data_IF_675846861953
#
_entry.id   IF_675846861953
#
_cell.length_a   1.000
_cell.length_b   1.000
_cell.length_c   1.000
_cell.angle_alpha   90.00
_cell.angle_beta   90.00
_cell.angle_gamma   90.00
#
_symmetry.space_group_name_H-M   'P 1'
#
loop_
_entity.id
_entity.type
_entity.pdbx_description
1 polymer ?
#
# COMPACT_ATOMS: atom_id res chain seq x y z
N UNK A 1 34.28 20.09 -36.59
CA UNK A 1 34.02 18.85 -37.38
C UNK A 1 32.95 18.02 -38.12
N UNK A 2 31.34 18.79 -36.74
CA UNK A 2 30.46 18.30 -37.67
C UNK A 2 28.94 19.44 -38.51
N UNK A 3 29.47 20.07 -38.67
CA UNK A 3 28.42 21.54 -39.24
C UNK A 3 28.53 21.24 -40.66
N UNK A 4 30.06 20.65 -41.21
CA UNK A 4 30.02 20.63 -42.55
C UNK A 4 29.31 19.54 -42.90
N UNK A 5 29.59 18.50 -42.24
CA UNK A 5 28.98 17.19 -42.63
C UNK A 5 27.35 17.35 -42.64
N UNK A 6 26.47 18.40 -42.02
CA UNK A 6 24.99 18.61 -42.09
C UNK A 6 24.54 19.28 -43.34
N UNK A 7 25.40 19.73 -43.78
CA UNK A 7 24.98 20.86 -45.35
C UNK A 7 25.36 19.62 -46.34
N UNK A 8 26.07 18.08 -46.38
CA UNK A 8 25.76 17.53 -47.40
C UNK A 8 24.53 16.35 -47.50
N UNK A 9 23.67 16.68 -46.30
CA UNK A 9 22.47 16.20 -45.90
C UNK A 9 21.48 16.03 -46.95
N UNK A 10 21.09 15.30 -47.36
CA UNK A 10 19.76 14.79 -48.01
C UNK A 10 18.85 16.28 -47.26
N UNK A 11 17.53 16.49 -47.99
CA UNK A 11 16.03 17.52 -46.84
C UNK A 11 16.13 16.51 -46.19
N UNK A 12 15.63 14.94 -46.87
CA UNK A 12 15.09 13.96 -45.78
C UNK A 12 15.81 13.79 -44.65
N UNK A 13 17.34 13.75 -44.52
CA UNK A 13 18.08 13.44 -43.56
C UNK A 13 18.33 14.55 -42.80
N UNK A 14 18.11 15.64 -43.24
CA UNK A 14 18.73 16.87 -42.24
C UNK A 14 16.85 16.99 -41.18
N UNK A 15 15.83 16.62 -41.83
CA UNK A 15 14.59 16.27 -40.63
C UNK A 15 14.51 15.69 -39.88
N UNK A 16 14.88 13.99 -40.23
CA UNK A 16 15.54 13.13 -39.23
C UNK A 16 16.24 13.47 -38.18
N UNK A 17 17.17 14.33 -38.19
CA UNK A 17 18.41 14.58 -37.47
C UNK A 17 17.68 15.35 -35.91
N UNK A 18 16.50 16.68 -36.69
CA UNK A 18 16.22 17.01 -35.47
C UNK A 18 14.93 16.25 -34.65
N UNK A 19 14.31 15.70 -35.87
CA UNK A 19 13.08 14.52 -35.12
C UNK A 19 13.50 13.22 -34.51
N UNK A 20 14.48 13.10 -34.41
CA UNK A 20 14.74 11.48 -33.95
C UNK A 20 15.37 12.00 -32.16
N UNK A 21 15.58 12.79 -31.73
CA UNK A 21 15.89 13.64 -30.58
C UNK A 21 14.77 13.89 -29.94
N UNK A 22 14.00 14.30 -30.74
CA UNK A 22 12.24 14.95 -30.06
C UNK A 22 12.34 13.77 -29.79
N UNK A 23 11.52 12.67 -30.61
CA UNK A 23 10.80 11.78 -30.21
C UNK A 23 11.53 10.82 -29.23
N UNK A 24 12.68 10.73 -29.38
CA UNK A 24 13.25 10.26 -28.18
C UNK A 24 12.76 11.12 -26.74
N UNK A 25 12.76 12.12 -26.37
CA UNK A 25 12.57 12.91 -25.37
C UNK A 25 11.08 12.62 -25.32
N UNK A 26 9.98 12.59 -26.01
CA UNK A 26 8.48 12.32 -25.95
C UNK A 26 8.44 10.55 -25.20
N UNK A 27 9.09 9.80 -26.39
CA UNK A 27 9.18 8.69 -25.69
C UNK A 27 9.59 8.74 -23.94
N UNK A 28 11.09 9.09 -23.77
CA UNK A 28 10.68 9.35 -22.22
C UNK A 28 10.24 9.71 -21.48
N UNK A 29 9.58 10.75 -21.71
CA UNK A 29 8.63 11.47 -20.74
C UNK A 29 6.98 10.61 -21.13
N UNK A 30 6.74 10.24 -21.72
CA UNK A 30 5.18 9.47 -22.16
C UNK A 30 5.84 8.19 -21.33
N UNK A 31 7.07 6.93 -21.12
CA UNK A 31 7.21 6.37 -20.46
C UNK A 31 7.27 6.53 -18.90
N UNK A 32 7.66 7.68 -18.45
CA UNK A 32 7.37 8.11 -17.31
C UNK A 32 6.61 8.27 -16.87
N UNK A 33 5.42 9.42 -17.47
CA UNK A 33 4.10 9.22 -17.13
C UNK A 33 3.32 8.00 -17.23
N UNK A 34 3.63 7.00 -18.02
CA UNK A 34 2.65 5.90 -18.04
C UNK A 34 2.95 5.32 -16.66
N UNK A 35 4.22 5.15 -15.96
CA UNK A 35 5.17 4.13 -15.15
C UNK A 35 4.09 4.88 -13.64
N UNK A 36 4.06 6.47 -13.85
CA UNK A 36 3.45 6.70 -12.74
C UNK A 36 2.02 6.79 -12.37
N UNK A 37 1.32 6.32 -13.30
CA UNK A 37 -0.31 6.00 -13.76
C UNK A 37 -0.51 4.61 -12.70
N UNK A 38 0.35 3.70 -12.78
CA UNK A 38 0.03 2.21 -12.17
C UNK A 38 0.56 1.68 -10.97
N UNK A 39 0.95 3.21 -10.34
CA UNK A 39 1.35 2.72 -8.78
C UNK A 39 0.41 2.66 -8.06
N UNK A 40 0.67 1.71 -7.25
CA UNK A 40 -0.36 1.63 -5.77
C UNK A 40 0.42 2.51 -4.32
N UNK A 41 -0.35 3.05 -3.91
CA UNK A 41 -0.12 3.26 -2.68
C UNK A 41 -0.35 2.52 -1.43
N UNK A 42 0.54 2.16 -0.24
CA UNK A 42 0.35 1.25 0.82
C UNK A 42 0.84 1.75 1.74
N UNK A 43 -0.29 1.54 2.48
CA UNK A 43 0.64 2.26 4.30
C UNK A 43 0.98 0.37 4.57
N UNK A 44 1.74 0.18 5.67
CA UNK A 44 2.20 -0.83 5.87
C UNK A 44 2.63 -0.30 8.18
N UNK A 45 2.00 -1.23 8.46
CA UNK A 45 2.13 -1.66 9.78
C UNK A 45 1.68 -2.96 10.19
N UNK A 46 3.19 -3.05 10.66
CA UNK A 46 3.08 -5.00 11.34
C UNK A 46 3.57 -5.01 12.68
N UNK A 47 3.17 -6.12 13.12
CA UNK A 47 3.96 -6.42 14.50
C UNK A 47 4.04 -8.34 14.43
N UNK A 48 5.03 -8.55 15.05
CA UNK A 48 6.01 -7.85 16.11
C UNK A 48 7.11 -6.94 15.05
N UNK A 49 7.26 -5.41 15.37
CA UNK A 49 8.47 -4.32 14.76
C UNK A 49 9.45 -5.41 14.36
N UNK A 50 10.13 -7.00 14.93
CA UNK A 50 11.20 -7.51 14.13
C UNK A 50 10.78 -8.36 13.15
N UNK A 51 9.58 -8.14 12.83
CA UNK A 51 9.10 -8.52 11.50
C UNK A 51 9.82 -8.11 10.28
N UNK A 52 10.02 -9.14 9.14
CA UNK A 52 10.70 -9.04 7.43
C UNK A 52 9.45 -9.49 6.66
N UNK A 53 9.46 -7.62 6.09
CA UNK A 53 8.33 -7.88 4.98
C UNK A 53 9.01 -7.85 3.53
N UNK A 54 8.32 -9.32 2.79
CA UNK A 54 8.59 -9.62 1.35
C UNK A 54 7.39 -9.37 -0.09
N UNK A 55 7.65 -8.66 -0.19
CA UNK A 55 6.33 -7.93 -1.34
C UNK A 55 7.34 -8.88 -2.96
N UNK A 56 6.87 -9.78 -3.70
CA UNK A 56 7.40 -10.43 -4.56
C UNK A 56 8.60 -11.04 -4.54
N UNK A 57 8.72 -11.12 -3.38
CA UNK A 57 10.35 -11.35 -2.87
C UNK A 57 11.30 -10.60 -2.31
N UNK A 58 10.66 -9.15 -2.92
CA UNK A 58 11.99 -8.71 -2.31
C UNK A 58 11.09 -7.55 -1.21
N UNK A 59 12.51 -7.12 0.15
CA UNK A 59 12.42 -6.80 1.11
C UNK A 59 12.14 -5.47 1.36
N UNK A 60 11.07 -5.06 2.54
CA UNK A 60 10.53 -3.70 2.46
C UNK A 60 10.88 -3.73 3.77
N UNK A 61 10.08 -2.34 4.28
CA UNK A 61 10.31 -1.54 5.77
C UNK A 61 8.86 -2.52 5.89
N UNK A 62 9.08 -2.92 7.30
CA UNK A 62 7.92 -3.33 8.53
C UNK A 62 6.47 -2.25 8.69
N UNK A 63 7.47 -1.07 8.03
CA UNK A 63 6.16 0.19 9.11
C UNK A 63 6.21 1.11 7.96
N UNK A 64 5.56 2.15 7.52
CA UNK A 64 5.40 3.47 6.85
C UNK A 64 4.10 3.18 5.48
N UNK A 65 5.12 3.82 4.63
CA UNK A 65 4.08 4.03 3.43
C UNK A 65 5.52 3.94 2.23
N UNK A 66 4.73 2.99 1.73
CA UNK A 66 5.55 2.93 -0.09
C UNK A 66 4.83 2.97 -1.03
N UNK A 67 5.22 3.18 -2.21
CA UNK A 67 4.48 3.09 -3.71
C UNK A 67 5.21 1.77 -4.44
N UNK A 68 4.19 0.93 -4.79
CA UNK A 68 4.59 0.33 -5.54
C UNK A 68 3.68 -0.65 -6.96
N UNK A 69 3.93 -1.74 -8.18
CA UNK A 69 3.08 -1.03 -8.95
C UNK A 69 2.07 -1.90 -8.40
N UNK A 70 0.68 -1.98 -8.98
CA UNK A 70 -0.91 -2.12 -8.87
C UNK A 70 -0.40 -3.60 -9.41
N UNK A 71 -1.69 -4.16 -9.05
CA UNK A 71 -1.71 -5.18 -9.04
C UNK A 71 -1.36 -7.24 -8.31
N UNK A 72 -1.57 -7.77 -8.71
CA UNK A 72 -2.00 -9.05 -7.48
C UNK A 72 0.00 -8.99 -7.10
N UNK A 73 0.22 -9.36 -6.02
CA UNK A 73 1.59 -9.36 -5.92
C UNK A 73 1.73 -10.49 -4.40
N UNK A 74 2.62 -11.40 -3.93
CA UNK A 74 3.16 -12.10 -3.28
C UNK A 74 3.48 -11.50 -1.91
N UNK A 75 2.69 -11.31 -1.05
CA UNK A 75 3.31 -10.82 0.10
C UNK A 75 3.54 -11.97 1.50
N UNK A 76 4.85 -11.92 1.58
CA UNK A 76 5.56 -13.25 2.88
C UNK A 76 5.94 -12.13 4.00
N UNK A 77 5.47 -12.57 5.10
CA UNK A 77 5.94 -11.87 6.73
C UNK A 77 6.19 -12.66 7.19
N UNK A 78 7.44 -12.56 7.86
CA UNK A 78 8.10 -13.98 8.79
C UNK A 78 8.97 -12.94 10.03
N UNK A 79 9.05 -13.44 11.03
CA UNK A 79 9.66 -13.12 12.42
C UNK A 79 10.03 -14.44 13.14
N UNK A 80 10.81 -14.60 14.16
CA UNK A 80 11.73 -15.54 14.65
C UNK A 80 10.58 -15.73 16.00
N UNK A 81 10.06 -16.85 16.34
CA UNK A 81 8.81 -16.98 17.13
C UNK A 81 7.56 -16.75 16.84
N UNK A 82 7.44 -16.85 15.46
CA UNK A 82 5.95 -16.42 15.03
C UNK A 82 5.68 -17.35 13.68
N UNK A 83 4.57 -17.65 13.84
CA UNK A 83 4.10 -18.23 12.34
C UNK A 83 3.91 -17.15 11.43
N UNK A 84 4.49 -17.88 9.67
CA UNK A 84 4.69 -16.71 8.76
C UNK A 84 3.09 -16.56 8.17
N UNK A 85 3.07 -15.32 7.42
CA UNK A 85 1.99 -14.93 7.15
C UNK A 85 2.27 -14.85 5.68
N UNK A 86 1.49 -15.63 4.39
CA UNK A 86 1.98 -15.83 3.16
C UNK A 86 0.61 -15.83 2.43
N UNK A 87 0.29 -14.62 1.70
CA UNK A 87 -1.17 -14.15 1.24
C UNK A 87 -0.69 -13.70 -0.29
N UNK A 88 -1.29 -13.70 -1.58
CA UNK A 88 -1.34 -13.35 -2.36
C UNK A 88 -2.45 -11.95 -2.06
N UNK A 89 -2.28 -10.51 -2.45
CA UNK A 89 -2.87 -9.14 -1.85
C UNK A 89 -3.12 -8.55 -3.39
N UNK A 90 -4.16 -7.83 -4.06
CA UNK A 90 -4.62 -7.19 -5.17
C UNK A 90 -4.31 -5.83 -4.84
N UNK A 91 -3.09 -5.04 -5.04
CA UNK A 91 -3.06 -3.36 -4.89
C UNK A 91 -3.78 -3.21 -5.80
N UNK A 92 -4.48 -2.66 -6.06
CA UNK A 92 -5.55 -1.54 -6.67
C UNK A 92 -4.79 -0.20 -6.51
N UNK A 93 -4.47 0.66 -7.85
CA UNK A 93 -4.65 2.12 -7.81
C UNK A 93 -5.18 3.20 -7.35
N UNK A 94 -6.40 2.55 -7.30
CA UNK A 94 -7.53 3.75 -6.97
C UNK A 94 -7.82 4.11 -5.66
N UNK A 95 -7.33 3.54 -4.73
CA UNK A 95 -7.55 3.57 -3.33
C UNK A 95 -6.10 3.01 -2.35
N UNK A 96 -6.01 3.61 -1.10
CA UNK A 96 -5.10 3.25 -0.16
C UNK A 96 -4.66 2.00 0.04
N UNK A 97 -3.82 0.97 -0.33
CA UNK A 97 -3.94 -0.36 0.21
C UNK A 97 -3.54 -0.61 1.48
N UNK A 98 -3.72 -1.40 2.47
CA UNK A 98 -3.33 -1.50 4.05
C UNK A 98 -2.76 -2.74 4.15
N UNK A 99 -1.54 -2.39 4.85
CA UNK A 99 -0.79 -4.21 5.45
C UNK A 99 -0.69 -4.07 6.19
N UNK A 100 -1.98 -3.89 7.38
CA UNK A 100 -1.66 -3.79 8.92
C UNK A 100 -2.06 -5.23 8.95
N UNK A 101 -1.10 -6.04 9.63
CA UNK A 101 -0.90 -6.84 9.88
C UNK A 101 0.00 -7.75 11.30
N UNK A 102 -0.19 -8.24 12.39
CA UNK A 102 0.37 -9.03 13.45
C UNK A 102 0.39 -10.76 13.01
N UNK A 103 1.63 -10.86 13.38
CA UNK A 103 1.91 -12.33 13.67
C UNK A 103 1.40 -13.18 15.00
N UNK A 104 1.16 -14.39 14.73
CA UNK A 104 0.49 -15.42 15.93
C UNK A 104 1.80 -15.99 16.41
N UNK A 105 2.15 -15.32 17.66
CA UNK A 105 3.22 -16.40 17.91
C UNK A 105 3.19 -17.49 18.09
N UNK A 106 4.68 -18.40 17.79
CA UNK A 106 4.22 -20.07 18.02
C UNK A 106 4.21 -19.93 19.27
N UNK A 107 4.04 -21.63 19.64
CA UNK A 107 3.63 -22.10 21.36
C UNK A 107 4.95 -21.44 22.69
N UNK A 108 6.13 -21.64 21.78
CA UNK A 108 7.40 -21.08 22.54
C UNK A 108 7.32 -19.94 22.39
N UNK A 109 6.43 -18.90 22.11
CA UNK A 109 6.63 -17.27 22.27
C UNK A 109 4.97 -17.29 22.90
N UNK A 110 4.25 -17.74 23.27
CA UNK A 110 2.59 -17.15 23.07
C UNK A 110 2.49 -15.92 23.67
N UNK A 111 3.35 -15.70 24.78
CA UNK A 111 3.03 -14.62 25.70
C UNK A 111 4.07 -13.55 25.21
N UNK A 112 4.10 -13.60 23.81
CA UNK A 112 5.22 -12.28 23.47
C UNK A 112 4.56 -10.98 23.69
N UNK A 113 3.32 -10.73 22.99
CA UNK A 113 2.72 -9.60 23.14
C UNK A 113 2.43 -9.38 24.34
N UNK A 114 2.16 -10.13 25.70
CA UNK A 114 1.69 -9.89 26.71
C UNK A 114 2.65 -9.36 27.63
N UNK A 115 3.96 -9.62 27.31
CA UNK A 115 5.34 -9.56 28.08
C UNK A 115 6.16 -8.27 27.35
N UNK A 116 5.23 -7.87 26.25
CA UNK A 116 5.91 -6.74 25.30
C UNK A 116 4.92 -5.46 25.11
N UNK A 117 4.45 -4.48 26.39
CA UNK A 117 3.54 -3.53 26.13
C UNK A 117 3.69 -2.69 24.73
N UNK A 118 5.02 -2.08 24.39
CA UNK A 118 5.03 -1.60 23.14
C UNK A 118 4.66 -2.36 21.74
N UNK A 119 4.66 -3.57 21.83
CA UNK A 119 4.25 -4.88 21.04
C UNK A 119 2.68 -4.85 20.93
N UNK A 120 2.24 -5.07 21.97
CA UNK A 120 0.76 -5.22 22.75
C UNK A 120 0.29 -3.74 22.08
N UNK A 121 0.57 -2.75 22.35
CA UNK A 121 0.00 -1.66 21.83
C UNK A 121 -0.24 -1.39 20.20
N UNK A 122 0.99 -1.69 19.42
CA UNK A 122 0.94 -1.87 18.34
C UNK A 122 -0.14 -2.99 17.65
N UNK A 123 -0.22 -4.10 18.40
CA UNK A 123 -1.37 -5.41 17.94
C UNK A 123 -2.64 -4.39 18.22
N UNK A 124 -2.94 -3.67 19.30
CA UNK A 124 -3.94 -3.58 19.54
C UNK A 124 -4.55 -2.30 18.00
N UNK A 125 -3.16 -1.60 17.85
CA UNK A 125 -3.42 -0.19 17.16
C UNK A 125 -3.97 -1.06 15.47
N UNK A 126 -3.46 -2.13 15.20
CA UNK A 126 -3.68 -2.85 13.75
C UNK A 126 -5.12 -3.32 14.24
N UNK A 127 -5.45 -4.24 15.17
CA UNK A 127 -6.67 -4.55 15.34
C UNK A 127 -8.17 -3.80 15.53
N UNK A 128 -7.48 -2.55 16.01
CA UNK A 128 -8.84 -1.31 15.83
C UNK A 128 -8.89 -0.36 14.51
N UNK A 129 -8.02 -0.22 13.56
CA UNK A 129 -7.50 0.20 12.29
C UNK A 129 -7.86 -0.98 11.67
N UNK A 130 -8.35 -1.97 11.39
CA UNK A 130 -9.05 -3.53 10.95
C UNK A 130 -10.44 -2.97 10.68
N UNK A 131 -10.92 -2.82 12.70
CA UNK A 131 -12.38 -2.40 12.56
C UNK A 131 -12.84 -1.27 12.06
N UNK A 132 -12.16 0.11 11.69
CA UNK A 132 -12.37 1.01 11.41
C UNK A 132 -12.72 1.14 10.08
N UNK A 133 -11.74 0.59 9.31
CA UNK A 133 -11.88 0.20 7.73
C UNK A 133 -13.25 -0.83 7.33
N UNK A 134 -13.27 -1.72 8.10
CA UNK A 134 -14.64 -2.43 8.00
C UNK A 134 -15.65 -1.74 8.26
N UNK A 135 -15.51 -0.68 9.40
CA UNK A 135 -17.09 0.12 9.77
C UNK A 135 -16.71 1.36 8.34
N UNK A 136 -16.11 1.78 7.70
CA UNK A 136 -16.55 2.46 7.04
C UNK A 136 -16.36 1.61 4.83
N UNK A 137 -15.97 0.74 4.76
CA UNK A 137 -16.68 -0.01 4.31
C UNK A 137 -18.47 -0.50 4.07
N UNK A 138 -18.57 -0.81 5.55
CA UNK A 138 -20.43 -1.45 5.65
C UNK A 138 -20.79 -0.28 4.98
N UNK A 139 -20.43 1.55 6.32
CA UNK A 139 -21.43 2.32 5.84
C UNK A 139 -21.63 3.33 4.56
N UNK A 140 -20.65 2.61 3.67
CA UNK A 140 -20.33 2.89 2.25
C UNK A 140 -21.44 2.47 1.46
N UNK A 141 -22.13 1.02 2.03
CA UNK A 141 -23.21 -0.18 1.10
C UNK A 141 -24.48 1.04 1.41
N UNK A 142 -24.49 0.95 -0.63
CA UNK A 142 -26.11 1.33 -0.76
C UNK A 142 -27.25 0.74 0.10
N UNK A 143 -27.21 -0.49 0.51
CA UNK A 143 -28.01 -0.60 1.40
C UNK A 143 -28.18 -0.03 2.31
N UNK A 144 -27.15 0.51 3.16
CA UNK A 144 -27.63 1.68 3.86
C UNK A 144 -28.02 2.45 3.99
N UNK A 145 -27.80 3.56 2.90
CA UNK A 145 -28.33 4.54 2.23
C UNK A 145 -29.67 4.56 1.86
N UNK A 146 -30.29 3.45 1.78
CA UNK A 146 -32.13 3.16 1.76
C UNK A 146 -32.43 2.71 3.03
N UNK A 147 -31.65 1.87 4.07
CA UNK A 147 -32.42 1.60 4.94
C UNK A 147 -32.84 2.37 6.11
N UNK A 148 -33.28 2.70 7.29
CA UNK A 148 -33.63 3.86 8.19
C UNK A 148 -32.90 3.61 9.25
N UNK A 149 -31.84 2.81 9.34
CA UNK A 149 -30.37 2.96 10.01
C UNK A 149 -29.65 4.05 9.95
N UNK A 150 -29.02 4.16 8.65
CA UNK A 150 -28.52 6.08 8.84
C UNK A 150 -28.58 7.01 9.80
N UNK A 151 -30.09 6.86 10.39
CA UNK A 151 -30.57 8.31 11.22
C UNK A 151 -30.93 7.23 12.84
N UNK A 152 -29.96 6.58 12.77
CA UNK A 152 -29.89 6.16 14.52
C UNK A 152 -29.43 7.14 15.03
N UNK A 153 -30.10 8.22 15.74
CA UNK A 153 -28.98 9.11 16.38
C UNK A 153 -29.65 7.92 18.06
N UNK A 154 -28.20 7.59 18.28
CA UNK A 154 -28.51 6.88 19.48
C UNK A 154 -28.56 7.38 20.77
N UNK A 155 -29.66 7.57 21.22
CA UNK A 155 -29.98 8.13 22.16
C UNK A 155 -30.28 7.03 23.64
N UNK A 156 -29.11 6.71 23.39
CA UNK A 156 -28.66 6.53 24.61
C UNK A 156 -27.18 6.87 25.28
N UNK A 157 -27.25 7.88 26.08
CA UNK A 157 -26.43 9.02 26.86
C UNK A 157 -26.39 7.21 28.13
N UNK A 158 -25.70 6.84 27.95
CA UNK A 158 -25.24 5.88 29.10
C UNK A 158 -24.60 6.87 30.37
N UNK A 159 -25.07 8.02 30.97
CA UNK A 159 -24.67 8.25 31.88
C UNK A 159 -24.51 7.46 32.99
N UNK A 160 -23.31 6.88 33.26
CA UNK A 160 -23.21 6.15 34.73
C UNK A 160 -23.08 7.37 35.73
N UNK A 161 -24.25 7.36 36.59
CA UNK A 161 -23.91 7.91 37.69
C UNK A 161 -23.02 6.82 38.56
N UNK A 162 -22.32 7.63 39.25
CA UNK A 162 -21.37 6.86 40.89
C UNK A 162 -21.96 7.34 41.88
N UNK A 163 -23.17 6.84 42.65
CA UNK A 163 -23.87 7.33 43.79
C UNK A 163 -22.63 5.95 44.60
#
# INVERSE_FOLDING_TARGET
MWVNKFQNLTKLQKSLVFILPISLVIIIVFSFLYTSTYNAKVKILIAPKTAELYIDGKKYNNSGSISLTSGEKQVLIKANGFQEYNKKINFSKDKTNLIYQWLIPTEDNKNYYDNNKDEWTLRETIDQSGLAIEMEEYNNDPIFKVTPVANYKLGFSASASRD
#
